data_IF_589419607181
#
_entry.id   IF_589419607181
#
_cell.length_a   1.000
_cell.length_b   1.000
_cell.length_c   1.000
_cell.angle_alpha   90.00
_cell.angle_beta   90.00
_cell.angle_gamma   90.00
#
_symmetry.space_group_name_H-M   'P 1'
#
loop_
_entity.id
_entity.type
_entity.pdbx_description
1 polymer ?
#
# COMPACT_ATOMS: atom_id res chain seq x y z
N UNK A 1 -23.33 -8.85 4.54
CA UNK A 1 -22.99 -9.82 3.17
C UNK A 1 -23.71 -10.98 4.15
N UNK A 2 -23.36 -11.80 5.28
CA UNK A 2 -23.73 -12.91 5.49
C UNK A 2 -25.16 -13.16 5.34
N UNK A 3 -25.75 -12.57 6.33
CA UNK A 3 -27.33 -12.77 6.47
C UNK A 3 -27.94 -12.74 5.10
N UNK A 4 -27.55 -12.16 3.97
CA UNK A 4 -28.31 -12.07 2.50
C UNK A 4 -27.05 -13.00 1.73
N UNK A 5 -26.29 -14.11 2.14
CA UNK A 5 -25.63 -14.93 1.45
C UNK A 5 -24.75 -14.25 0.36
N UNK A 6 -24.09 -12.77 0.58
CA UNK A 6 -23.96 -12.30 -0.78
C UNK A 6 -22.35 -12.39 -0.92
N UNK A 7 -21.16 -13.27 -1.75
CA UNK A 7 -20.24 -12.64 -2.39
C UNK A 7 -19.20 -12.06 -1.36
N UNK A 8 -18.64 -12.37 -0.24
CA UNK A 8 -17.59 -11.39 0.42
C UNK A 8 -16.30 -11.17 -0.48
N UNK A 9 -16.16 -10.25 -1.19
CA UNK A 9 -14.54 -9.85 -1.33
C UNK A 9 -13.31 -10.12 -0.79
N UNK A 10 -13.72 -9.30 0.17
CA UNK A 10 -12.51 -9.54 1.33
C UNK A 10 -13.10 -8.62 2.74
N UNK A 11 -12.25 -8.65 3.88
CA UNK A 11 -12.26 -8.18 4.85
C UNK A 11 -11.76 -6.76 4.92
N UNK A 12 -11.88 -5.13 5.42
CA UNK A 12 -11.10 -4.17 5.28
C UNK A 12 -10.89 -4.32 6.91
N UNK A 13 -9.59 -5.43 7.04
CA UNK A 13 -9.30 -5.63 8.67
C UNK A 13 -8.78 -4.48 9.17
N UNK A 14 -7.92 -3.53 9.02
CA UNK A 14 -7.05 -2.40 9.38
C UNK A 14 -7.30 -0.63 8.88
N UNK A 15 -7.39 -0.16 9.30
CA UNK A 15 -7.48 1.48 9.51
C UNK A 15 -6.55 2.32 9.86
N UNK A 16 -5.74 3.33 9.36
CA UNK A 16 -4.50 4.19 9.90
C UNK A 16 -4.61 5.08 9.39
N UNK A 17 -4.15 6.27 10.12
CA UNK A 17 -4.18 7.91 9.90
C UNK A 17 -3.60 8.25 10.51
N UNK A 18 -2.90 9.62 10.02
CA UNK A 18 -1.82 10.25 10.29
C UNK A 18 -1.68 12.05 9.59
N UNK A 19 -1.26 12.56 10.21
CA UNK A 19 -0.67 14.05 9.48
C UNK A 19 0.75 14.17 9.80
N UNK A 20 1.18 14.82 8.90
CA UNK A 20 2.89 15.72 8.69
C UNK A 20 3.10 16.99 9.24
N UNK A 21 1.91 17.77 9.24
CA UNK A 21 1.78 19.21 9.92
C UNK A 21 3.43 19.74 9.32
N UNK A 22 3.91 19.41 8.02
CA UNK A 22 4.87 19.75 7.38
C UNK A 22 5.00 20.97 6.43
N UNK A 23 4.04 20.76 5.80
CA UNK A 23 4.47 21.40 4.22
C UNK A 23 2.75 21.21 3.57
N UNK A 24 2.32 22.31 3.39
CA UNK A 24 0.65 22.15 2.50
C UNK A 24 0.80 21.28 0.69
N UNK A 25 2.48 20.79 0.58
CA UNK A 25 2.08 20.07 -0.71
C UNK A 25 3.19 18.91 -0.92
N UNK A 26 4.08 19.29 -0.04
CA UNK A 26 5.19 18.24 0.63
C UNK A 26 5.52 17.34 1.54
N UNK A 27 5.59 16.01 1.29
CA UNK A 27 5.56 15.40 2.22
C UNK A 27 6.98 15.62 3.58
N UNK A 28 6.55 15.23 4.43
CA UNK A 28 7.62 15.59 5.80
C UNK A 28 8.95 14.53 5.28
N UNK A 29 10.27 15.15 5.20
CA UNK A 29 11.28 14.00 4.48
C UNK A 29 11.77 12.83 4.89
N UNK A 30 11.27 12.89 6.58
CA UNK A 30 11.63 11.07 6.95
C UNK A 30 11.16 9.80 6.57
N UNK A 31 9.66 10.34 6.37
CA UNK A 31 8.18 9.57 6.51
C UNK A 31 8.22 9.26 7.19
N UNK A 32 8.01 9.73 8.19
CA UNK A 32 7.67 9.53 9.90
C UNK A 32 5.66 9.48 9.72
N UNK A 33 5.47 10.73 9.00
CA UNK A 33 3.77 10.84 8.80
C UNK A 33 3.04 9.25 8.05
N UNK A 34 3.97 9.19 6.95
CA UNK A 34 3.66 8.06 6.38
C UNK A 34 3.45 6.52 7.10
N UNK A 35 4.89 6.47 7.68
CA UNK A 35 4.88 5.03 8.83
C UNK A 35 4.00 5.17 9.50
N UNK A 36 3.58 6.55 10.23
CA UNK A 36 2.81 6.41 11.19
C UNK A 36 1.32 5.69 10.93
N UNK A 37 0.98 6.01 9.69
CA UNK A 37 -0.12 5.81 9.00
C UNK A 37 -0.31 4.02 9.09
N UNK A 38 0.75 3.59 7.94
CA UNK A 38 1.33 2.69 8.28
C UNK A 38 0.84 1.63 9.44
N UNK A 39 1.82 1.76 10.36
CA UNK A 39 1.77 1.44 11.83
C UNK A 39 0.58 1.26 12.28
N UNK A 40 -0.14 2.52 12.29
CA UNK A 40 -1.37 2.54 13.05
C UNK A 40 -2.56 1.32 12.47
N UNK A 41 -2.42 1.63 11.05
CA UNK A 41 -3.11 0.69 10.44
C UNK A 41 -2.75 -1.19 10.95
N UNK A 42 -1.60 -1.43 10.86
CA UNK A 42 -1.10 -2.80 11.11
C UNK A 42 -1.60 -3.42 12.57
N UNK A 43 -1.56 -2.35 13.57
CA UNK A 43 -1.99 -2.09 14.96
C UNK A 43 -3.51 -2.37 14.79
N UNK A 44 -4.32 -1.61 14.59
CA UNK A 44 -5.66 -1.34 14.13
C UNK A 44 -6.37 -3.21 13.45
N UNK A 45 -5.36 -3.06 12.54
CA UNK A 45 -5.58 -4.82 11.85
C UNK A 45 -5.41 -6.09 12.89
N UNK A 46 -4.45 -5.89 13.83
CA UNK A 46 -4.16 -7.05 14.69
C UNK A 46 -3.44 -8.11 13.94
N UNK A 47 -2.50 -7.37 13.18
CA UNK A 47 -1.42 -8.38 12.68
C UNK A 47 -0.17 -8.34 12.73
N UNK A 48 0.90 -8.77 12.47
CA UNK A 48 1.85 -8.53 12.52
C UNK A 48 2.63 -8.04 10.78
N UNK A 49 3.72 -6.83 10.75
CA UNK A 49 4.06 -6.54 9.73
C UNK A 49 4.57 -7.79 8.67
N UNK A 50 4.99 -9.05 9.19
CA UNK A 50 5.54 -9.85 8.31
C UNK A 50 4.44 -10.75 7.47
N UNK A 51 2.65 -10.42 8.08
CA UNK A 51 1.64 -10.89 7.42
C UNK A 51 1.76 -10.39 6.13
N UNK A 52 1.68 -9.09 6.28
CA UNK A 52 1.57 -8.59 4.68
C UNK A 52 1.86 -8.80 3.96
N UNK A 53 1.40 -8.70 2.37
CA UNK A 53 2.18 -9.78 1.34
C UNK A 53 2.29 -8.71 0.28
N UNK A 54 1.45 -7.75 0.32
CA UNK A 54 1.79 -6.57 -0.38
C UNK A 54 1.50 -5.40 -0.22
N UNK A 55 2.50 -4.19 -0.75
CA UNK A 55 1.57 -2.54 -0.60
C UNK A 55 1.23 -2.22 -2.13
N UNK A 56 -0.32 -2.04 -2.05
CA UNK A 56 -0.48 -0.89 -3.40
C UNK A 56 -0.39 0.30 -2.73
N UNK A 57 0.98 1.15 -3.26
CA UNK A 57 1.94 2.30 -3.11
C UNK A 57 0.99 3.36 -3.34
N UNK A 58 1.21 4.63 -3.02
CA UNK A 58 0.58 5.88 -3.31
C UNK A 58 1.28 5.77 -4.37
N UNK A 59 2.80 6.28 -4.44
CA UNK A 59 3.52 5.68 -5.62
C UNK A 59 3.42 6.91 -6.99
N UNK A 60 3.09 8.49 -6.70
CA UNK A 60 2.58 9.12 -7.73
C UNK A 60 4.23 9.48 -8.80
N UNK A 61 5.37 8.69 -8.24
CA UNK A 61 6.17 9.13 -9.30
C UNK A 61 6.56 10.32 -9.13
N UNK A 62 6.83 11.13 -8.16
CA UNK A 62 7.48 12.35 -7.87
C UNK A 62 8.45 12.09 -7.14
N UNK A 63 9.63 12.67 -7.36
CA UNK A 63 10.84 12.12 -6.69
C UNK A 63 11.15 12.41 -4.84
N UNK A 64 10.25 13.29 -4.59
CA UNK A 64 10.00 13.51 -3.31
C UNK A 64 9.19 11.90 -2.46
N UNK A 65 7.91 12.52 -2.93
CA UNK A 65 6.77 11.45 -2.75
C UNK A 65 7.04 9.89 -2.61
N UNK A 66 7.84 9.38 -3.57
CA UNK A 66 8.41 8.15 -3.93
C UNK A 66 9.42 7.75 -2.81
N UNK A 67 10.12 8.88 -2.68
CA UNK A 67 11.37 8.28 -1.92
C UNK A 67 11.06 8.22 -0.58
N UNK A 68 10.13 8.79 0.20
CA UNK A 68 9.22 9.28 1.30
C UNK A 68 8.98 8.03 1.59
N UNK A 69 8.00 7.35 0.67
CA UNK A 69 7.22 6.21 0.90
C UNK A 69 7.50 5.34 1.16
N UNK A 70 9.36 4.94 0.25
CA UNK A 70 10.03 3.95 -0.17
C UNK A 70 10.96 3.69 1.84
N UNK A 71 11.35 4.66 2.14
CA UNK A 71 12.04 5.29 3.46
C UNK A 71 10.85 4.69 4.42
N UNK A 72 10.02 5.11 4.54
CA UNK A 72 8.59 4.71 5.75
C UNK A 72 8.39 2.85 5.45
N UNK A 73 8.50 2.37 4.48
CA UNK A 73 8.01 0.83 3.87
C UNK A 73 9.42 0.49 4.73
N UNK A 74 10.65 1.12 4.09
CA UNK A 74 11.95 0.31 4.90
C UNK A 74 11.88 0.43 5.94
N UNK A 75 11.31 1.55 6.58
CA UNK A 75 11.84 1.19 8.61
C UNK A 75 10.63 0.53 9.05
N UNK A 76 9.46 -0.18 8.48
CA UNK A 76 8.50 -0.92 8.65
C UNK A 76 9.00 -2.07 8.74
N UNK A 77 9.21 -2.69 7.36
CA UNK A 77 10.06 -4.06 6.99
C UNK A 77 11.45 -4.33 6.77
N UNK A 78 12.14 -3.17 7.94
CA UNK A 78 13.26 -3.81 8.01
C UNK A 78 14.04 -5.28 8.69
N UNK A 79 13.51 -5.57 9.39
CA UNK A 79 14.13 -7.21 9.63
C UNK A 79 12.91 -7.98 9.10
N UNK A 80 12.15 -7.99 7.91
CA UNK A 80 11.57 -8.70 7.27
C UNK A 80 12.18 -10.06 6.80
N UNK A 81 11.97 -11.58 7.59
CA UNK A 81 12.90 -12.60 6.30
C UNK A 81 13.10 -12.27 5.11
N UNK A 82 11.56 -12.06 4.37
CA UNK A 82 11.20 -11.59 2.65
C UNK A 82 11.27 -10.49 2.71
N UNK A 83 11.84 -9.85 1.20
CA UNK A 83 11.34 -8.82 0.59
C UNK A 83 9.42 -8.40 0.59
N UNK A 84 8.75 -7.35 1.22
CA UNK A 84 7.98 -7.14 0.72
C UNK A 84 7.68 -6.43 -0.95
N UNK A 85 6.20 -6.95 -1.53
CA UNK A 85 6.04 -6.78 -2.93
C UNK A 85 5.44 -5.14 -2.38
N UNK A 86 6.08 -4.67 -3.68
CA UNK A 86 5.39 -3.20 -4.00
C UNK A 86 5.16 -2.77 -5.17
N UNK A 87 3.77 -2.28 -5.68
CA UNK A 87 3.63 -1.71 -7.26
C UNK A 87 2.77 -0.25 -6.52
N UNK A 88 2.50 0.43 -7.89
CA UNK A 88 1.83 1.41 -7.71
C UNK A 88 0.79 1.44 -8.74
N UNK A 89 -0.48 1.29 -8.92
CA UNK A 89 -1.17 0.65 -10.01
C UNK A 89 -1.63 2.48 -10.89
N UNK A 90 -1.37 3.45 -10.12
CA UNK A 90 -1.16 4.80 -10.93
C UNK A 90 -0.57 5.04 -12.11
N UNK A 91 0.38 4.11 -12.14
CA UNK A 91 1.51 3.55 -13.46
C UNK A 91 0.55 3.38 -14.24
N UNK A 92 -0.38 2.78 -14.13
CA UNK A 92 -1.60 2.01 -15.37
C UNK A 92 -2.42 3.00 -15.75
N UNK A 93 -3.50 3.85 -14.62
CA UNK A 93 -4.72 4.51 -14.60
C UNK A 93 -4.31 6.00 -14.95
N UNK A 94 -2.97 6.37 -14.26
CA UNK A 94 -3.13 7.71 -13.79
C UNK A 94 -3.61 8.26 -11.98
N UNK A 95 -3.28 9.35 -11.97
CA UNK A 95 -3.65 9.90 -10.57
C UNK A 95 -5.32 10.76 -10.09
N UNK A 96 -6.34 9.44 -9.86
CA UNK A 96 -7.50 9.75 -9.58
C UNK A 96 -8.06 10.59 -8.72
N UNK A 97 -7.10 11.40 -7.54
CA UNK A 97 -6.80 12.26 -7.09
C UNK A 97 -8.37 11.59 -5.98
N UNK A 98 -9.30 12.24 -5.43
CA UNK A 98 -10.30 11.91 -4.76
C UNK A 98 -10.92 10.33 -5.09
N UNK A 99 -11.00 9.71 -5.86
CA UNK A 99 -11.36 8.44 -6.74
C UNK A 99 -10.00 7.36 -6.49
N UNK A 100 -8.79 7.57 -6.15
CA UNK A 100 -7.96 7.28 -6.04
C UNK A 100 -7.80 6.10 -5.38
N UNK A 101 -8.28 6.02 -3.88
CA UNK A 101 -8.14 5.23 -3.01
C UNK A 101 -8.98 4.24 -2.89
N UNK A 102 -10.29 4.84 -3.44
CA UNK A 102 -11.12 3.66 -3.73
C UNK A 102 -10.80 2.71 -4.80
N UNK A 103 -10.73 3.38 -6.06
CA UNK A 103 -9.63 2.17 -6.93
C UNK A 103 -8.54 1.46 -6.74
N UNK A 104 -7.95 1.80 -5.95
CA UNK A 104 -6.10 1.25 -5.46
C UNK A 104 -7.34 0.03 -4.36
N UNK A 105 -8.24 0.42 -3.76
CA UNK A 105 -9.12 -0.78 -2.71
C UNK A 105 -9.57 -1.40 -3.63
N UNK A 106 -10.22 -1.44 -4.93
CA UNK A 106 -10.57 -2.91 -5.85
C UNK A 106 -9.24 -3.18 -6.33
N UNK A 107 -8.20 -2.84 -6.24
CA UNK A 107 -6.98 -3.31 -7.54
C UNK A 107 -6.89 -4.29 -5.54
N UNK A 108 -6.37 -4.03 -4.67
CA UNK A 108 -6.26 -4.50 -3.59
C UNK A 108 -7.02 -5.81 -3.08
N UNK A 109 -8.23 -6.18 -3.46
CA UNK A 109 -9.44 -6.71 -3.17
C UNK A 109 -9.48 -7.83 -4.24
N UNK A 110 -9.17 -7.01 -5.38
CA UNK A 110 -8.91 -8.47 -6.96
C UNK A 110 -7.52 -8.52 -6.89
N UNK A 111 -6.95 -8.40 -6.17
CA UNK A 111 -4.96 -9.07 -6.10
C UNK A 111 -5.33 -10.10 -4.94
N UNK A 112 -6.56 -10.20 -3.60
CA UNK A 112 -6.06 -11.31 -3.09
C UNK A 112 -7.23 -12.69 -3.93
N UNK A 113 -8.04 -11.89 -4.56
CA UNK A 113 -9.01 -12.35 -5.40
C UNK A 113 -8.34 -13.47 -6.39
N UNK A 114 -7.62 -12.71 -6.95
CA UNK A 114 -6.88 -13.64 -8.20
C UNK A 114 -5.51 -13.89 -8.15
N UNK A 115 -5.04 -13.68 -7.26
CA UNK A 115 -3.54 -14.15 -6.42
C UNK A 115 -3.16 -13.31 -7.83
N UNK A 116 -3.06 -11.99 -8.32
CA UNK A 116 -2.55 -11.31 -8.93
C UNK A 116 -1.77 -10.41 -8.48
N UNK A 117 -0.74 -10.04 -8.56
CA UNK A 117 -0.21 -8.77 -8.04
C UNK A 117 0.01 -7.40 -9.31
N UNK A 118 -0.51 -6.53 -9.03
CA UNK A 118 -0.24 -6.09 -10.65
C UNK A 118 1.48 -5.17 -10.34
N UNK A 119 1.56 -4.81 -11.82
CA UNK A 119 3.07 -4.61 -11.79
C UNK A 119 2.77 -3.02 -11.91
N UNK A 120 4.12 -1.97 -11.85
CA UNK A 120 4.27 -1.01 -11.88
C UNK A 120 4.56 -0.82 -13.22
N UNK A 121 3.87 0.10 -14.35
CA UNK A 121 4.26 0.42 -15.69
C UNK A 121 5.81 1.28 -15.57
N UNK A 122 6.40 1.10 -16.63
CA UNK A 122 7.31 2.09 -17.04
C UNK A 122 7.95 2.69 -15.53
N UNK A 123 8.57 1.39 -14.70
CA UNK A 123 9.28 1.47 -13.62
C UNK A 123 11.00 0.87 -14.33
N UNK A 124 12.02 1.70 -15.13
CA UNK A 124 12.91 1.35 -15.29
C UNK A 124 14.20 1.49 -14.31
N UNK A 125 14.16 2.25 -13.58
CA UNK A 125 14.82 3.00 -12.59
C UNK A 125 14.34 2.60 -10.98
N UNK A 126 14.26 1.86 -10.19
CA UNK A 126 13.35 1.93 -9.00
C UNK A 126 14.43 2.93 -7.91
N UNK A 127 13.76 2.97 -7.13
CA UNK A 127 14.50 3.49 -5.50
C UNK A 127 15.45 2.42 -5.00
N UNK A 128 16.80 2.56 -5.28
CA UNK A 128 17.36 1.25 -4.17
C UNK A 128 16.68 0.65 -3.15
N UNK A 129 16.69 -0.67 -2.95
CA UNK A 129 15.82 -0.71 -1.32
C UNK A 129 16.49 -2.29 -1.40
N UNK A 130 16.88 -2.79 -0.37
CA UNK A 130 17.23 -4.12 0.39
C UNK A 130 15.71 -5.07 0.84
N UNK A 131 14.88 -4.24 1.30
CA UNK A 131 13.80 -4.86 1.76
C UNK A 131 12.63 -4.72 0.88
N UNK A 132 12.59 -4.05 -0.25
CA UNK A 132 11.16 -4.33 -0.93
C UNK A 132 11.57 -5.31 -1.98
N UNK A 133 10.61 -6.08 -3.50
CA UNK A 133 10.37 -6.39 -4.27
C UNK A 133 9.35 -5.37 -5.05
N UNK A 134 10.44 -4.71 -6.05
CA UNK A 134 9.62 -3.87 -6.65
C UNK A 134 8.94 -4.67 -7.98
N UNK A 135 7.40 -4.67 -7.99
CA UNK A 135 6.98 -5.54 -9.23
C UNK A 135 7.10 -4.79 -10.10
N UNK A 136 7.35 -4.95 -10.87
CA UNK A 136 7.92 -3.91 -12.42
C UNK A 136 7.78 -5.05 -13.90
N UNK A 137 7.75 -4.49 -15.19
CA UNK A 137 7.21 -5.44 -16.21
C UNK A 137 5.71 -6.21 -16.28
N UNK A 138 6.05 -6.99 -15.77
CA UNK A 138 4.85 -7.68 -15.57
C UNK A 138 4.01 -8.10 -14.59
N UNK A 139 2.74 -8.77 -14.36
CA UNK A 139 1.96 -8.42 -13.08
C UNK A 139 2.81 -10.23 -12.59
N UNK A 140 2.79 -10.44 -10.86
CA UNK A 140 3.47 -11.15 -10.29
C UNK A 140 1.77 -12.22 -9.85
N UNK A 141 2.27 -13.20 -10.15
CA UNK A 141 1.36 -14.45 -9.40
C UNK A 141 1.84 -14.71 -8.09
N UNK A 142 1.00 -14.33 -7.10
CA UNK A 142 1.36 -14.66 -5.28
C UNK A 142 0.23 -14.78 -5.07
N UNK A 143 -0.60 -15.70 -4.17
CA UNK A 143 -1.30 -15.88 -3.30
C UNK A 143 -0.94 -14.83 -1.90
N UNK A 144 -2.19 -14.21 -2.08
CA UNK A 144 -1.96 -12.90 -1.13
C UNK A 144 -2.91 -12.95 -0.19
N UNK A 145 -2.96 -13.05 1.09
CA UNK A 145 -4.04 -12.85 1.99
C UNK A 145 -4.27 -11.50 2.84
N UNK A 146 -3.34 -10.56 3.33
CA UNK A 146 -3.08 -9.35 3.85
C UNK A 146 -2.62 -8.33 2.20
N UNK A 147 -3.13 -7.49 2.18
CA UNK A 147 -2.53 -6.28 0.88
C UNK A 147 -2.76 -4.94 2.45
N UNK A 148 -2.02 -4.40 2.37
CA UNK A 148 -1.80 -3.12 2.83
C UNK A 148 -1.92 -1.93 1.64
N UNK A 149 -2.93 -0.72 0.91
CA UNK A 149 -3.02 0.38 0.54
C UNK A 149 -3.17 1.73 1.05
N UNK A 150 -1.68 2.71 0.53
CA UNK A 150 -1.57 3.46 0.86
C UNK A 150 -2.48 5.18 0.04
N UNK A 151 -2.71 5.92 0.99
CA UNK A 151 -3.10 7.46 0.17
C UNK A 151 -2.41 8.29 1.13
N UNK A 152 -1.54 8.87 0.26
CA UNK A 152 -0.68 10.12 1.02
C UNK A 152 -1.02 11.46 0.37
N UNK A 153 -1.87 12.56 0.71
CA UNK A 153 -2.33 13.57 0.34
C UNK A 153 -1.56 14.97 0.68
N UNK A 154 -2.14 16.13 -0.52
CA UNK A 154 -1.46 17.25 0.05
C UNK A 154 -2.11 17.72 1.44
N UNK A 155 -1.60 18.54 2.23
CA UNK A 155 -1.80 19.26 3.75
C UNK A 155 -0.90 17.74 4.48
N UNK A 156 -0.79 16.80 4.19
CA UNK A 156 0.04 16.18 5.21
C UNK A 156 -0.71 15.08 5.81
N UNK A 157 -2.22 14.87 4.74
CA UNK A 157 -2.77 13.53 5.12
C UNK A 157 -2.18 12.47 4.69
N UNK A 158 -2.49 11.43 5.70
CA UNK A 158 -1.71 9.53 5.62
C UNK A 158 -2.63 9.47 5.83
N UNK A 159 -3.35 7.97 4.86
CA UNK A 159 -4.42 7.04 5.31
C UNK A 159 -3.58 5.70 4.84
N UNK A 160 -3.57 5.22 5.94
CA UNK A 160 -3.31 3.26 5.44
C UNK A 160 -4.56 2.69 5.49
N UNK A 161 -5.01 1.58 4.30
CA UNK A 161 -6.12 0.38 4.80
C UNK A 161 -5.24 -0.60 4.33
N UNK A 162 -5.90 -1.89 5.30
CA UNK A 162 -5.36 -3.02 5.24
C UNK A 162 -6.94 -4.35 4.69
N UNK A 163 -6.92 -4.30 3.79
CA UNK A 163 -7.69 -6.22 2.93
C UNK A 163 -7.48 -6.26 3.20
N UNK A 164 -8.06 -8.01 3.83
CA UNK A 164 -7.47 -9.57 3.92
C UNK A 164 -8.29 -10.03 3.37
N UNK A 165 -7.83 -11.30 3.08
CA UNK A 165 -8.92 -12.22 2.55
C UNK A 165 -9.86 -12.92 3.84
N UNK A 166 -11.26 -12.83 3.20
CA UNK A 166 -12.53 -13.63 4.24
C UNK A 166 -12.49 -14.79 4.40
N UNK A 167 -12.29 -15.57 5.50
CA UNK A 167 -11.45 -16.59 5.66
C UNK A 167 -13.21 -17.59 6.49
N UNK A 168 -14.44 -16.73 6.80
CA UNK A 168 -15.70 -17.29 6.80
C UNK A 168 -16.31 -16.90 8.11
#
# INVERSE_FOLDING_TARGET
AKKRNAEILCEIKGYGMSSDAFHYTLPEPTGDGAYRAMINCINDAKISFEEINYINAHGTSTPAGDKVEVLAIEKIFKNNPKKINVSSTKSQIGHLLGAAGAVEAIYSMKSIKESILPQTNNLDNPIHSSNINFIKKEPMELSVNNVLSNSFGFGGTNVSLIFSKFNG
#
